data_IF_309500864445
#
_entry.id   IF_309500864445
#
_cell.length_a   1.000
_cell.length_b   1.000
_cell.length_c   1.000
_cell.angle_alpha   90.00
_cell.angle_beta   90.00
_cell.angle_gamma   90.00
#
_symmetry.space_group_name_H-M   'P 1'
#
loop_
_entity.id
_entity.type
_entity.pdbx_description
1 polymer ?
#
# COMPACT_ATOMS: atom_id res chain seq x y z
N UNK A 1 -1.68 -9.68 -14.19
CA UNK A 1 -1.63 -9.34 -12.41
C UNK A 1 -0.52 -10.67 -11.87
N UNK A 2 0.21 -9.72 -11.11
CA UNK A 2 1.20 -11.14 -10.52
C UNK A 2 0.36 -11.61 -8.81
N UNK A 3 0.10 -12.53 -9.09
CA UNK A 3 -0.94 -13.10 -8.06
C UNK A 3 -0.30 -12.84 -6.61
N UNK A 4 0.70 -13.46 -6.32
CA UNK A 4 1.20 -12.98 -4.81
C UNK A 4 1.02 -11.15 -4.30
N UNK A 5 1.08 -10.36 -5.35
CA UNK A 5 1.06 -8.88 -5.12
C UNK A 5 -0.94 -8.63 -5.05
N UNK A 6 -1.75 -9.90 -6.08
CA UNK A 6 -3.15 -9.80 -5.68
C UNK A 6 -3.70 -9.98 -4.27
N UNK A 7 -2.98 -11.47 -4.36
CA UNK A 7 -3.58 -11.79 -2.59
C UNK A 7 -2.94 -10.60 -1.66
N UNK A 8 -1.91 -10.63 -1.40
CA UNK A 8 -1.53 -9.56 -0.57
C UNK A 8 -2.14 -8.10 -0.58
N UNK A 9 -2.99 -7.68 -2.02
CA UNK A 9 -3.48 -6.25 -1.82
C UNK A 9 -5.55 -6.81 -1.30
N UNK A 10 -5.58 -8.06 -1.47
CA UNK A 10 -6.66 -8.30 -0.68
C UNK A 10 -6.41 -8.34 1.11
N UNK A 11 -5.64 -8.67 1.62
CA UNK A 11 -4.98 -8.48 3.06
C UNK A 11 -4.71 -7.10 3.48
N UNK A 12 -4.27 -6.25 2.33
CA UNK A 12 -4.04 -4.81 2.86
C UNK A 12 -5.50 -3.86 3.15
N UNK A 13 -6.53 -4.18 1.81
CA UNK A 13 -7.73 -3.82 1.91
C UNK A 13 -8.42 -4.19 3.60
N UNK A 14 -8.52 -5.30 3.58
CA UNK A 14 -9.02 -5.89 4.90
C UNK A 14 -8.30 -5.06 6.41
N UNK A 15 -7.10 -4.92 6.56
CA UNK A 15 -6.28 -4.75 7.15
C UNK A 15 -5.91 -3.17 7.39
N UNK A 16 -5.95 -2.10 6.04
CA UNK A 16 -6.09 -0.74 6.53
C UNK A 16 -7.31 0.06 6.04
N UNK A 17 -8.58 -0.86 5.20
CA UNK A 17 -9.22 -0.29 4.76
C UNK A 17 -9.20 0.58 4.03
N UNK A 18 -8.47 0.30 2.57
CA UNK A 18 -8.08 1.17 2.02
C UNK A 18 -9.01 0.94 0.16
N UNK A 19 -9.12 1.53 -0.75
CA UNK A 19 -9.50 0.81 -1.63
C UNK A 19 -8.66 0.02 -2.49
N UNK A 20 -9.06 -0.66 -3.53
CA UNK A 20 -8.31 -1.77 -4.24
C UNK A 20 -7.46 -1.25 -5.29
N UNK A 21 -7.22 0.21 -5.40
CA UNK A 21 -6.08 0.48 -6.06
C UNK A 21 -5.16 0.82 -5.25
N UNK A 22 -5.27 2.03 -4.05
CA UNK A 22 -4.38 1.96 -3.27
C UNK A 22 -3.29 0.67 -2.93
N UNK A 23 -5.05 -0.54 -2.63
CA UNK A 23 -4.48 -1.80 -1.67
C UNK A 23 -3.42 -1.94 -2.65
N UNK A 24 -3.37 -1.90 -3.73
CA UNK A 24 -2.27 -2.90 -4.70
C UNK A 24 -1.11 -1.77 -4.69
N UNK A 25 -1.35 -0.60 -4.70
CA UNK A 25 0.25 0.04 -4.73
C UNK A 25 0.83 -0.32 -3.46
N UNK A 26 0.11 -0.10 -2.28
CA UNK A 26 0.60 -0.58 -0.59
C UNK A 26 1.30 -2.52 -1.38
N UNK A 27 0.59 -3.35 -1.80
CA UNK A 27 0.83 -4.70 -1.99
C UNK A 27 1.82 -4.67 -3.04
N UNK A 28 2.10 -3.33 -3.94
CA UNK A 28 3.56 -3.46 -4.87
C UNK A 28 4.86 -3.32 -3.83
N UNK A 29 4.47 -2.38 -3.17
CA UNK A 29 5.32 -1.91 -2.34
C UNK A 29 5.83 -2.57 -1.16
N UNK A 30 5.03 -3.23 -0.70
CA UNK A 30 5.43 -4.13 0.01
C UNK A 30 6.23 -5.70 -0.40
N UNK A 31 5.66 -5.93 -1.61
CA UNK A 31 6.12 -6.85 -2.34
C UNK A 31 7.37 -6.35 -2.77
N UNK A 32 8.36 -5.55 -3.25
CA UNK A 32 9.30 -5.30 -3.58
C UNK A 32 10.23 -4.42 -2.29
N UNK A 33 9.76 -4.05 -1.22
CA UNK A 33 10.11 -3.57 -0.27
C UNK A 33 10.61 -2.50 -0.42
N UNK A 34 9.72 -1.53 -1.07
CA UNK A 34 9.59 -0.33 -0.89
C UNK A 34 9.21 0.31 -0.04
N UNK A 35 9.67 0.97 0.82
CA UNK A 35 9.12 1.70 1.91
C UNK A 35 8.82 2.86 2.05
N UNK A 36 9.10 4.26 1.04
CA UNK A 36 8.80 5.35 1.13
C UNK A 36 8.18 5.62 -0.07
N UNK A 37 6.93 6.15 0.56
CA UNK A 37 6.32 6.48 -0.68
C UNK A 37 5.66 8.30 -0.87
N UNK A 38 6.00 9.16 -1.65
CA UNK A 38 5.35 10.20 -1.82
C UNK A 38 4.25 10.48 -2.43
N UNK A 39 3.12 11.07 -1.47
CA UNK A 39 1.72 11.04 -2.04
C UNK A 39 1.05 12.19 -1.33
N UNK A 40 -0.43 12.88 -1.94
CA UNK A 40 -0.66 13.62 -1.33
C UNK A 40 -2.21 12.85 -0.44
N UNK A 41 -1.80 11.62 -0.49
CA UNK A 41 -2.76 10.74 -0.31
C UNK A 41 -2.95 10.43 1.22
N UNK A 42 -3.78 10.85 1.97
CA UNK A 42 -3.44 10.61 3.46
C UNK A 42 -3.77 9.03 3.85
N UNK A 43 -4.30 8.69 3.19
CA UNK A 43 -4.91 6.78 3.58
C UNK A 43 -3.86 6.12 3.40
N UNK A 44 -2.75 6.38 2.66
CA UNK A 44 -1.16 5.89 3.24
C UNK A 44 -0.97 6.11 4.13
N UNK A 45 -1.27 6.78 5.19
CA UNK A 45 -0.48 6.95 6.19
C UNK A 45 -1.11 5.95 7.47
N UNK A 46 -2.12 5.24 7.26
CA UNK A 46 -2.45 4.11 7.87
C UNK A 46 -1.69 2.87 7.99
N UNK A 47 -0.80 2.87 6.73
CA UNK A 47 -0.37 2.13 6.23
C UNK A 47 1.07 1.97 6.88
N UNK A 48 1.30 0.81 8.40
CA UNK A 48 2.62 0.89 8.87
C UNK A 48 4.18 0.61 8.56
N UNK A 49 4.03 0.12 7.43
CA UNK A 49 4.68 0.07 6.66
C UNK A 49 5.93 0.76 5.86
N UNK A 50 4.79 2.32 5.44
CA UNK A 50 5.22 2.94 4.47
C UNK A 50 5.75 4.08 5.20
N UNK A 51 6.34 4.85 5.38
CA UNK A 51 7.20 6.42 5.32
C UNK A 51 6.52 7.11 4.16
N UNK A 52 5.37 7.95 4.83
CA UNK A 52 4.98 9.10 4.28
C UNK A 52 5.64 10.24 3.39
N UNK A 53 6.07 10.75 2.84
CA UNK A 53 6.88 11.68 2.90
C UNK A 53 6.11 12.93 2.72
N UNK A 54 5.74 13.75 2.81
CA UNK A 54 4.72 15.30 2.75
C UNK A 54 6.08 16.22 2.15
N UNK A 55 5.76 17.18 0.82
CA UNK A 55 6.61 18.45 0.27
C UNK A 55 5.98 19.46 1.50
#
# INVERSE_FOLDING_TARGET
MNKEIEDLSFEIIGKYGLLPNDALIAATCKHYGIKDIATFDKDFERVEFLNVWKL
#
